data_IF_697237299334
#
_entry.id   IF_697237299334
#
_cell.length_a   1.000
_cell.length_b   1.000
_cell.length_c   1.000
_cell.angle_alpha   90.00
_cell.angle_beta   90.00
_cell.angle_gamma   90.00
#
_symmetry.space_group_name_H-M   'P 1'
#
loop_
_entity.id
_entity.type
_entity.pdbx_description
1 polymer ?
#
# COMPACT_ATOMS: atom_id res chain seq x y z
N UNK A 1 -1.00 -14.80 -11.26
CA UNK A 1 -0.58 -13.42 -10.87
C UNK A 1 -0.15 -13.48 -9.42
N UNK A 2 1.23 -13.05 -9.22
CA UNK A 2 1.85 -12.94 -7.95
C UNK A 2 1.70 -11.38 -7.74
N UNK A 3 2.04 -10.99 -6.60
CA UNK A 3 2.15 -9.61 -5.83
C UNK A 3 3.07 -9.05 -6.62
N UNK A 4 4.50 -9.10 -7.13
CA UNK A 4 5.60 -8.80 -7.82
C UNK A 4 5.34 -8.45 -9.30
N UNK A 5 3.79 -9.03 -9.61
CA UNK A 5 3.00 -8.74 -11.09
C UNK A 5 2.34 -7.50 -11.30
N UNK A 6 2.08 -7.31 -9.36
CA UNK A 6 1.60 -5.85 -10.07
C UNK A 6 2.31 -4.38 -10.06
N UNK A 7 2.35 -3.69 -10.59
CA UNK A 7 2.51 -2.58 -10.83
C UNK A 7 3.24 -2.02 -9.47
N UNK A 8 4.12 -1.20 -9.45
CA UNK A 8 4.88 -0.45 -8.29
C UNK A 8 5.23 -1.22 -6.90
N UNK A 9 4.81 -2.99 -7.26
CA UNK A 9 4.91 -3.59 -6.11
C UNK A 9 6.43 -4.23 -6.44
N UNK A 10 7.44 -3.98 -5.71
CA UNK A 10 8.76 -4.96 -5.83
C UNK A 10 8.69 -6.11 -4.77
N UNK A 11 10.07 -6.87 -4.31
CA UNK A 11 10.13 -8.02 -3.58
C UNK A 11 9.92 -7.31 -2.41
N UNK A 12 10.41 -6.09 -2.25
CA UNK A 12 10.24 -5.99 -0.54
C UNK A 12 8.86 -5.58 -0.14
N UNK A 13 7.90 -5.12 -0.84
CA UNK A 13 6.49 -5.14 -0.45
C UNK A 13 6.03 -6.27 -0.54
N UNK A 14 6.29 -7.03 -1.35
CA UNK A 14 5.71 -8.47 -1.63
C UNK A 14 6.23 -8.91 -0.14
N UNK A 15 6.88 -9.28 0.33
CA UNK A 15 7.48 -9.83 1.49
C UNK A 15 6.71 -9.17 2.78
N UNK A 16 6.88 -7.93 2.51
CA UNK A 16 6.35 -7.08 3.86
C UNK A 16 4.56 -7.70 3.60
N UNK A 17 3.88 -7.21 2.62
CA UNK A 17 2.55 -7.88 2.20
C UNK A 17 2.61 -9.60 3.05
N UNK A 18 3.54 -10.37 2.44
CA UNK A 18 3.39 -12.01 3.09
C UNK A 18 3.53 -12.18 4.17
N UNK A 19 4.14 -11.25 4.92
CA UNK A 19 4.40 -11.15 6.71
C UNK A 19 2.62 -10.77 7.15
N UNK A 20 1.94 -9.69 6.43
CA UNK A 20 0.28 -9.98 7.05
C UNK A 20 -0.20 -10.56 6.84
N UNK A 21 0.35 -12.49 6.40
CA UNK A 21 -0.75 -12.88 5.42
C UNK A 21 -1.61 -12.69 3.87
N UNK A 22 -1.23 -11.77 3.54
CA UNK A 22 -1.82 -10.61 2.14
C UNK A 22 -0.46 -11.98 1.29
N UNK A 23 -0.70 -12.73 0.26
CA UNK A 23 -0.19 -13.80 -0.61
C UNK A 23 -0.85 -13.59 -1.58
N UNK A 24 -1.47 -13.14 -2.63
CA UNK A 24 -2.20 -12.86 -3.47
C UNK A 24 -2.78 -11.52 -3.67
N UNK A 25 -2.61 -10.90 -4.82
CA UNK A 25 -3.38 -9.49 -5.63
C UNK A 25 -4.74 -9.69 -5.11
N UNK A 26 -5.31 -10.62 -5.57
CA UNK A 26 -7.35 -10.33 -4.98
C UNK A 26 -7.23 -10.69 -3.62
N UNK A 27 -6.62 -10.86 -2.62
CA UNK A 27 -6.33 -10.46 -1.13
C UNK A 27 -5.87 -9.03 -0.55
N UNK A 28 -4.94 -8.73 -1.53
CA UNK A 28 -4.89 -7.02 -1.67
C UNK A 28 -6.09 -6.01 -1.85
N UNK A 29 -6.87 -6.41 -3.31
CA UNK A 29 -7.87 -5.98 -3.64
C UNK A 29 -8.74 -5.67 -2.61
N UNK A 30 -8.81 -6.70 -1.54
CA UNK A 30 -9.63 -6.67 -0.51
C UNK A 30 -9.85 -5.66 1.15
N UNK A 31 -8.02 -5.07 0.67
CA UNK A 31 -7.42 -4.52 1.61
C UNK A 31 -7.94 -2.99 1.34
N UNK A 32 -7.60 -2.31 2.56
CA UNK A 32 -7.59 -0.90 2.42
C UNK A 32 -6.42 -0.26 2.44
N UNK A 33 -5.48 0.81 1.82
CA UNK A 33 -4.37 1.00 1.77
C UNK A 33 -4.03 1.69 2.93
N UNK A 34 -4.46 2.48 3.82
CA UNK A 34 -4.41 2.98 4.87
C UNK A 34 -3.63 1.85 5.91
N UNK A 35 -5.21 0.96 5.95
CA UNK A 35 -5.19 0.23 7.19
C UNK A 35 -4.13 -0.72 7.17
N UNK A 36 -3.33 -1.15 5.70
CA UNK A 36 -2.56 -2.45 5.11
C UNK A 36 -0.96 -1.48 6.00
N UNK A 37 -1.14 -0.38 5.19
CA UNK A 37 0.17 0.75 5.66
C UNK A 37 0.36 0.51 6.91
N UNK A 38 -0.90 0.80 8.09
CA UNK A 38 -0.59 1.06 9.61
C UNK A 38 0.03 -0.41 10.00
N UNK A 39 -0.57 -1.24 9.52
CA UNK A 39 0.04 -2.83 10.15
C UNK A 39 0.98 -3.19 9.61
N UNK A 40 1.78 -2.94 8.54
CA UNK A 40 3.04 -2.94 8.25
C UNK A 40 3.84 -2.10 9.04
N UNK A 41 3.73 -0.75 9.56
CA UNK A 41 4.26 -0.24 10.36
C UNK A 41 4.14 -0.86 11.86
N UNK A 42 3.15 -1.11 12.28
CA UNK A 42 3.27 -1.77 13.85
C UNK A 42 3.98 -3.21 13.71
N UNK A 43 4.18 -3.99 12.73
CA UNK A 43 5.30 -5.22 12.51
C UNK A 43 6.76 -5.00 12.50
N UNK A 44 6.98 -3.37 12.36
CA UNK A 44 8.97 -3.11 12.08
C UNK A 44 8.69 -2.24 12.87
N UNK A 45 8.48 -1.82 13.95
CA UNK A 45 8.96 -0.58 14.90
C UNK A 45 9.78 0.29 14.33
N UNK A 46 9.67 0.58 12.93
CA UNK A 46 10.18 1.89 12.48
C UNK A 46 9.31 2.58 11.54
N UNK A 47 9.14 3.43 11.60
CA UNK A 47 7.83 4.43 10.43
C UNK A 47 8.61 4.33 9.07
N UNK A 48 7.59 3.60 8.44
CA UNK A 48 7.81 3.32 6.82
C UNK A 48 7.94 4.57 6.08
N UNK A 49 8.53 4.28 5.13
CA UNK A 49 8.56 6.20 4.24
C UNK A 49 7.24 5.74 3.87
N UNK A 50 6.39 7.08 3.50
CA UNK A 50 5.27 7.29 3.33
C UNK A 50 4.60 6.94 1.78
N UNK A 51 5.88 6.54 0.74
CA UNK A 51 5.77 6.20 -0.41
C UNK A 51 5.36 4.77 -0.38
N UNK A 52 5.81 3.98 0.64
CA UNK A 52 4.84 2.58 0.61
C UNK A 52 3.14 2.75 1.04
N UNK A 53 2.33 3.54 1.34
CA UNK A 53 1.04 4.11 1.37
C UNK A 53 0.71 4.17 0.18
N UNK A 54 1.44 5.50 -0.91
CA UNK A 54 1.25 5.92 -2.32
C UNK A 54 1.25 4.41 -3.38
N UNK A 55 2.27 3.60 -3.20
CA UNK A 55 2.19 2.30 -4.11
C UNK A 55 1.12 1.90 -3.39
N UNK A 56 0.49 1.40 -2.19
CA UNK A 56 -0.46 0.68 -1.85
C UNK A 56 -1.62 0.98 -2.28
N UNK A 57 -1.61 2.44 -2.49
CA UNK A 57 -3.04 3.28 -3.55
C UNK A 57 -2.55 2.75 -4.93
N UNK A 58 -1.79 2.97 -5.40
CA UNK A 58 -1.50 2.64 -6.96
C UNK A 58 -1.81 1.33 -7.46
N UNK A 59 -1.31 0.22 -6.05
CA UNK A 59 -1.74 -0.75 -6.77
C UNK A 59 -3.75 -1.61 -6.27
N UNK A 60 -3.90 -0.38 -5.74
CA UNK A 60 -5.57 -0.58 -5.48
C UNK A 60 -6.27 -0.13 -6.53
N UNK A 61 -5.80 0.83 -7.31
CA UNK A 61 -6.53 1.62 -8.19
C UNK A 61 -6.52 0.61 -9.51
N UNK A 62 -4.93 0.01 -9.68
CA UNK A 62 -4.65 -0.63 -11.06
C UNK A 62 -5.36 -2.02 -10.70
N UNK A 63 -5.83 -2.33 -9.28
CA UNK A 63 -7.27 -3.73 -8.98
C UNK A 63 -8.15 -3.61 -9.65
N UNK A 64 -8.84 -2.55 -9.17
CA UNK A 64 -10.03 -1.94 -9.67
C UNK A 64 -10.24 -1.03 -10.98
N UNK A 65 -9.11 -0.54 -11.59
CA UNK A 65 -9.69 0.06 -13.25
C UNK A 65 -8.82 -0.45 -14.23
N UNK A 66 -7.65 -1.43 -13.78
CA UNK A 66 -6.74 -2.09 -14.48
C UNK A 66 -5.33 -0.98 -15.35
N UNK A 67 -5.69 0.03 -14.64
CA UNK A 67 -4.70 1.26 -15.77
C UNK A 67 -3.82 0.97 -14.25
N UNK A 68 -2.77 0.53 -15.08
CA UNK A 68 -1.30 1.19 -14.74
C UNK A 68 -0.70 2.45 -14.50
N UNK A 69 -0.43 3.29 -12.90
CA UNK A 69 -0.27 4.10 -13.07
C UNK A 69 1.04 4.09 -11.74
N UNK A 70 2.10 5.21 -11.64
CA UNK A 70 3.14 5.32 -11.36
C UNK A 70 2.56 6.09 -9.54
N UNK A 71 2.86 5.16 -9.19
CA UNK A 71 2.90 5.59 -7.30
C UNK A 71 2.87 7.30 -7.02
N UNK A 72 3.78 7.99 -7.12
CA UNK A 72 3.78 9.47 -7.06
C UNK A 72 2.82 9.76 -7.71
N UNK A 73 1.95 9.67 -8.42
CA UNK A 73 0.56 10.61 -8.77
C UNK A 73 -0.36 10.20 -7.49
N UNK A 74 -0.13 9.34 -6.39
CA UNK A 74 -0.90 9.16 -5.15
C UNK A 74 -0.57 10.25 -4.41
N UNK A 75 1.30 10.89 -4.21
CA UNK A 75 1.51 11.70 -3.08
C UNK A 75 0.44 12.73 -2.55
N UNK A 76 0.22 13.52 -2.69
CA UNK A 76 -1.04 14.38 -2.68
C UNK A 76 -2.19 14.18 -1.72
N UNK A 77 -2.52 13.04 -2.43
CA UNK A 77 -3.40 12.37 -1.17
C UNK A 77 -3.49 11.41 -0.69
N UNK A 78 -2.57 10.78 -0.69
CA UNK A 78 -1.81 9.85 0.35
C UNK A 78 -0.99 10.78 1.88
N UNK A 79 -0.85 12.19 1.25
CA UNK A 79 -0.05 13.30 2.34
C UNK A 79 -1.47 13.56 3.49
N UNK A 80 -2.26 13.88 2.48
CA UNK A 80 -3.69 14.57 3.16
C UNK A 80 -4.29 13.32 4.22
N UNK A 81 -4.52 12.60 3.36
CA UNK A 81 -5.10 10.63 4.50
C UNK A 81 -3.78 10.49 5.98
N UNK A 82 -2.64 10.99 5.65
CA UNK A 82 -1.85 10.61 6.78
C UNK A 82 -2.30 11.86 7.87
N UNK A 83 -2.27 13.17 7.47
CA UNK A 83 -2.61 14.38 8.43
C UNK A 83 -3.61 14.46 8.81
N UNK A 84 -5.36 13.79 7.94
CA UNK A 84 -6.11 13.85 8.96
C UNK A 84 -6.08 12.57 9.49
N UNK A 85 -5.35 11.47 9.52
CA UNK A 85 -5.52 10.18 10.46
C UNK A 85 -4.87 10.85 11.74
N UNK A 86 -3.82 11.77 11.82
CA UNK A 86 -2.98 11.65 12.78
C UNK A 86 -3.67 13.08 13.39
N UNK A 87 -4.76 14.26 13.30
CA UNK A 87 -5.39 14.87 13.99
C UNK A 87 -6.25 14.82 14.83
N UNK A 88 -6.75 13.04 14.60
CA UNK A 88 -7.57 12.88 15.56
C UNK A 88 -7.28 11.51 16.53
N UNK A 89 -5.93 11.68 16.61
CA UNK A 89 -5.51 10.42 17.86
C UNK A 89 -4.90 11.56 19.14
#
# INVERSE_FOLDING_TARGET
MKLEDLPNIGKSIAGDLRSLGIHTPQELAKCDPLSTYNLLSDSMGKRHDPCVLYTLMAAKHFLESGESVAWWKFTDAGKALLLSTRAHS
#
